data_IF_738303586967
#
_entry.id   IF_738303586967
#
_cell.length_a   1.000
_cell.length_b   1.000
_cell.length_c   1.000
_cell.angle_alpha   90.00
_cell.angle_beta   90.00
_cell.angle_gamma   90.00
#
_symmetry.space_group_name_H-M   'P 1'
#
loop_
_entity.id
_entity.type
_entity.pdbx_description
1 polymer ?
#
# COMPACT_ATOMS: atom_id res chain seq x y z
N UNK A 1 39.05 61.18 -3.64
CA UNK A 1 39.65 60.19 -2.91
C UNK A 1 38.92 59.61 -1.91
N UNK A 2 38.79 58.30 -1.22
CA UNK A 2 38.70 57.44 -0.34
C UNK A 2 36.60 57.35 -0.17
N UNK A 3 36.66 56.25 -0.93
CA UNK A 3 36.58 54.68 -0.79
C UNK A 3 36.35 53.71 0.18
N UNK A 4 35.43 52.82 0.04
CA UNK A 4 34.46 51.55 0.92
C UNK A 4 34.41 52.28 2.34
N UNK A 5 33.00 51.08 2.80
CA UNK A 5 32.80 49.99 2.69
C UNK A 5 31.35 49.20 2.71
N UNK A 6 31.46 48.41 1.85
CA UNK A 6 30.64 46.75 2.10
C UNK A 6 29.36 46.88 2.46
N UNK A 7 28.18 46.53 2.23
CA UNK A 7 27.13 46.48 2.48
C UNK A 7 27.17 44.58 3.16
N UNK A 8 27.01 44.22 4.21
CA UNK A 8 26.51 42.92 4.82
C UNK A 8 25.49 42.55 3.82
N UNK A 9 25.16 41.94 3.08
CA UNK A 9 24.22 40.93 2.55
C UNK A 9 24.33 39.72 3.75
N UNK A 10 23.35 39.73 4.57
CA UNK A 10 23.30 38.29 5.19
C UNK A 10 22.28 37.58 4.65
N UNK A 11 22.74 36.78 3.55
CA UNK A 11 22.14 35.23 2.59
C UNK A 11 21.44 34.35 3.71
N UNK A 12 20.29 34.48 4.50
CA UNK A 12 19.54 33.40 5.06
C UNK A 12 19.02 32.17 3.93
N UNK A 13 20.18 31.05 4.28
CA UNK A 13 19.84 30.41 3.15
C UNK A 13 18.73 29.24 4.33
N UNK A 14 17.72 29.55 3.48
CA UNK A 14 16.20 28.62 3.80
C UNK A 14 16.56 27.10 3.13
N UNK A 15 17.36 25.84 4.10
CA UNK A 15 17.77 24.94 3.73
C UNK A 15 15.78 24.15 3.61
N UNK A 16 16.02 24.47 2.10
CA UNK A 16 14.66 23.55 1.80
C UNK A 16 15.17 21.94 2.23
N UNK A 17 14.74 21.74 3.39
CA UNK A 17 14.29 20.00 3.72
C UNK A 17 13.39 19.30 2.87
N UNK A 18 13.93 19.18 1.84
CA UNK A 18 12.97 18.24 0.42
C UNK A 18 13.09 16.77 1.34
N UNK A 19 12.08 16.65 2.64
CA UNK A 19 11.81 15.60 2.55
C UNK A 19 11.10 14.45 1.52
N UNK A 20 11.90 13.73 0.62
CA UNK A 20 11.73 13.14 -0.51
C UNK A 20 11.79 11.51 0.59
N UNK A 21 11.00 11.07 0.22
CA UNK A 21 11.09 9.21 0.75
C UNK A 21 10.11 9.31 2.28
N UNK A 22 8.78 9.64 2.05
CA UNK A 22 8.12 8.50 2.53
C UNK A 22 6.69 8.22 1.24
N UNK A 23 6.55 9.42 0.77
CA UNK A 23 5.52 8.78 -0.35
C UNK A 23 5.27 7.85 -1.74
N UNK A 24 7.08 7.92 -1.87
CA UNK A 24 6.98 6.81 -2.89
C UNK A 24 6.94 5.62 -2.75
N UNK A 25 7.24 5.05 -1.52
CA UNK A 25 7.34 3.38 -1.77
C UNK A 25 5.91 3.36 -0.98
N UNK A 26 4.75 4.02 -0.76
CA UNK A 26 3.26 4.19 -0.11
C UNK A 26 2.70 3.74 -1.63
N UNK A 27 3.21 4.84 -2.57
CA UNK A 27 2.02 5.03 -3.86
C UNK A 27 2.27 3.39 -4.55
N UNK A 28 4.11 3.01 -4.40
CA UNK A 28 4.03 1.78 -5.48
C UNK A 28 3.52 0.90 -4.46
N UNK A 29 3.42 0.60 -3.27
CA UNK A 29 2.75 -0.62 -2.48
C UNK A 29 0.92 -0.45 -2.67
N UNK A 30 0.57 0.88 -2.53
CA UNK A 30 -0.76 0.75 -2.88
C UNK A 30 -1.05 -0.19 -5.00
N UNK A 31 -0.39 0.41 -5.71
CA UNK A 31 -0.45 0.00 -7.17
C UNK A 31 -0.43 -1.60 -6.87
N UNK A 32 1.16 -1.78 -5.96
CA UNK A 32 0.93 -3.09 -6.12
C UNK A 32 -0.06 -4.27 -5.11
N UNK A 33 -0.89 -3.34 -4.68
CA UNK A 33 -1.85 -4.08 -3.78
C UNK A 33 -3.25 -3.93 -4.54
N UNK A 34 -3.34 -3.03 -5.52
CA UNK A 34 -4.51 -3.19 -6.40
C UNK A 34 -3.95 -4.10 -7.07
N UNK A 35 -3.52 -4.74 -8.15
CA UNK A 35 -2.59 -5.41 -8.85
C UNK A 35 -3.08 -7.14 -8.38
N UNK A 36 -2.56 -7.22 -7.08
CA UNK A 36 -3.00 -8.37 -6.05
C UNK A 36 -4.58 -8.47 -6.08
N UNK A 37 -4.91 -7.42 -5.83
CA UNK A 37 -6.99 -7.19 -5.49
C UNK A 37 -7.36 -8.05 -7.05
N UNK A 38 -6.54 -7.35 -8.05
CA UNK A 38 -7.20 -7.78 -9.52
C UNK A 38 -7.05 -8.89 -9.57
N UNK A 39 -5.93 -9.52 -9.36
CA UNK A 39 -5.08 -11.11 -9.07
C UNK A 39 -6.27 -12.09 -8.68
N UNK A 40 -6.22 -11.72 -7.20
CA UNK A 40 -7.23 -12.09 -6.52
C UNK A 40 -8.86 -12.32 -6.63
N UNK A 41 -9.68 -11.08 -7.58
CA UNK A 41 -10.78 -11.68 -8.10
C UNK A 41 -10.90 -12.80 -9.26
N UNK A 42 -10.05 -12.84 -9.45
CA UNK A 42 -9.60 -14.35 -10.54
C UNK A 42 -9.80 -15.10 -9.96
N UNK A 43 -9.32 -15.48 -9.04
CA UNK A 43 -9.60 -16.55 -7.96
C UNK A 43 -10.81 -16.98 -7.47
N UNK A 44 -10.35 -18.41 -7.43
CA UNK A 44 -11.40 -19.51 -6.57
C UNK A 44 -10.92 -20.03 -5.53
N UNK A 45 -11.96 -20.92 -4.74
CA UNK A 45 -10.83 -21.87 -3.77
C UNK A 45 -10.21 -23.20 -4.45
N UNK A 46 -10.95 -23.74 -5.78
CA UNK A 46 -10.52 -24.41 -6.64
C UNK A 46 -9.34 -24.09 -7.55
N UNK A 47 -8.76 -23.07 -7.55
CA UNK A 47 -7.77 -22.48 -8.28
C UNK A 47 -5.89 -23.26 -7.69
N UNK A 48 -5.43 -23.54 -8.64
CA UNK A 48 -4.13 -24.33 -8.09
C UNK A 48 -3.06 -22.72 -7.41
N UNK A 49 -2.38 -23.65 -6.69
CA UNK A 49 -1.72 -22.74 -5.76
C UNK A 49 -0.10 -23.75 -4.84
N UNK A 50 0.37 -22.84 -4.36
CA UNK A 50 1.33 -23.05 -3.72
C UNK A 50 1.20 -23.48 -2.38
N UNK A 51 1.61 -24.25 -1.61
CA UNK A 51 1.82 -24.26 -0.46
C UNK A 51 2.28 -23.15 0.56
N UNK A 52 1.15 -22.49 1.33
CA UNK A 52 1.56 -21.27 1.92
C UNK A 52 1.39 -20.06 1.03
N UNK A 53 0.78 -19.87 -0.06
CA UNK A 53 0.47 -18.91 -0.77
C UNK A 53 -0.47 -18.13 -0.08
N UNK A 54 -0.86 -16.62 0.39
CA UNK A 54 -2.07 -16.25 0.54
C UNK A 54 -2.73 -15.57 -0.58
N UNK A 55 -4.26 -15.55 -0.32
CA UNK A 55 -5.39 -14.49 -0.90
C UNK A 55 -6.06 -14.09 -0.71
N UNK A 56 -6.51 -13.37 -0.96
CA UNK A 56 -8.28 -13.02 -0.78
C UNK A 56 -9.33 -13.50 -1.65
N UNK A 57 -9.77 -14.76 -1.49
CA UNK A 57 -11.31 -15.49 -2.49
C UNK A 57 -12.35 -15.24 -1.85
N UNK A 58 -13.16 -14.96 -3.26
CA UNK A 58 -14.34 -14.88 -2.55
C UNK A 58 -14.71 -13.95 -1.37
N UNK A 59 -13.31 -12.88 -1.12
CA UNK A 59 -13.97 -12.15 -0.01
C UNK A 59 -13.26 -12.26 1.25
N UNK A 60 -12.89 -13.77 1.68
CA UNK A 60 -12.24 -14.45 2.52
C UNK A 60 -10.81 -14.33 2.24
N UNK A 61 -10.21 -14.30 3.91
CA UNK A 61 -8.73 -14.87 3.40
C UNK A 61 -8.20 -16.19 3.30
N UNK A 62 -7.47 -16.39 2.40
CA UNK A 62 -7.48 -17.74 2.14
C UNK A 62 -5.56 -18.02 2.04
N UNK A 63 -5.38 -19.24 3.17
CA UNK A 63 -3.89 -19.79 2.52
C UNK A 63 -4.31 -21.28 2.09
N UNK A 64 -3.55 -21.21 0.61
CA UNK A 64 -2.82 -22.53 0.27
C UNK A 64 -2.75 -23.85 0.65
N UNK A 65 -3.32 -24.83 0.62
CA UNK A 65 -2.63 -26.18 1.81
C UNK A 65 -3.04 -27.19 0.84
N UNK A 66 -2.28 -28.01 0.01
CA UNK A 66 -2.60 -29.24 -0.72
C UNK A 66 -2.70 -28.96 -2.36
N UNK A 67 -2.27 -27.70 -2.61
CA UNK A 67 -2.31 -26.82 -3.71
C UNK A 67 -3.81 -26.52 -4.32
N UNK A 68 -4.50 -26.18 -3.20
CA UNK A 68 -6.38 -25.80 -2.82
C UNK A 68 -6.10 -24.26 -2.12
N UNK A 69 -6.94 -23.54 -2.30
CA UNK A 69 -6.84 -21.86 -1.28
C UNK A 69 -8.10 -22.60 0.14
N UNK A 70 -7.55 -22.50 0.91
CA UNK A 70 -7.94 -23.21 2.57
C UNK A 70 -9.01 -21.75 2.58
N UNK A 71 -10.12 -20.95 2.40
CA UNK A 71 -10.73 -19.57 3.11
C UNK A 71 -11.43 -19.80 3.92
N UNK A 72 -11.23 -18.95 5.06
CA UNK A 72 -11.45 -18.45 6.17
C UNK A 72 -12.60 -16.93 6.01
N UNK A 73 -13.36 -16.84 6.26
CA UNK A 73 -14.47 -15.53 6.01
C UNK A 73 -14.05 -14.77 7.02
N UNK A 74 -13.86 -13.31 6.37
CA UNK A 74 -13.91 -12.63 7.33
C UNK A 74 -14.97 -11.89 8.29
N UNK A 75 -14.93 -11.27 9.43
CA UNK A 75 -16.33 -10.73 10.14
C UNK A 75 -16.76 -9.82 10.17
N UNK A 76 -17.96 -9.96 10.35
CA UNK A 76 -18.40 -8.74 10.74
C UNK A 76 -18.55 -7.71 9.76
N UNK A 77 -19.44 -8.46 8.88
CA UNK A 77 -19.41 -7.65 7.45
C UNK A 77 -17.93 -6.84 6.43
N UNK A 78 -16.88 -7.44 7.41
CA UNK A 78 -15.69 -7.08 6.41
C UNK A 78 -15.31 -8.04 5.57
N UNK A 79 -14.54 -7.74 4.40
CA UNK A 79 -14.14 -8.43 3.35
C UNK A 79 -12.11 -8.28 3.26
N UNK A 80 -11.56 -9.55 2.75
CA UNK A 80 -10.23 -9.29 2.70
C UNK A 80 -9.62 -8.76 1.61
N UNK A 81 -8.57 -7.58 1.48
CA UNK A 81 -7.92 -6.87 0.82
C UNK A 81 -6.58 -7.24 0.83
N UNK A 82 -5.70 -6.85 -0.20
CA UNK A 82 -4.11 -6.31 -0.25
C UNK A 82 -4.71 -5.00 -0.16
N UNK A 83 -3.80 -4.47 1.23
CA UNK A 83 -3.51 -2.40 1.54
C UNK A 83 -2.29 -2.94 1.37
N UNK A 84 -1.79 -1.74 1.24
CA UNK A 84 -0.42 -0.61 1.03
C UNK A 84 0.25 -0.95 2.58
N UNK A 85 1.54 -1.16 2.81
CA UNK A 85 2.33 -1.05 3.61
C UNK A 85 2.58 0.66 4.17
N UNK A 86 2.41 0.82 4.94
CA UNK A 86 2.76 2.29 5.55
C UNK A 86 3.81 2.56 5.84
N UNK A 87 4.94 1.85 7.03
CA UNK A 87 5.81 1.83 7.34
C UNK A 87 7.23 1.92 6.32
N UNK A 88 7.26 0.24 5.55
CA UNK A 88 7.89 -0.16 4.75
C UNK A 88 7.38 -0.33 3.43
N UNK A 89 8.57 -1.22 2.59
CA UNK A 89 7.85 -1.28 1.17
C UNK A 89 6.83 -2.79 1.68
N UNK A 90 5.89 -3.02 0.22
CA UNK A 90 5.44 -4.50 0.57
C UNK A 90 3.59 -4.01 0.73
N UNK A 91 2.85 -4.92 1.07
CA UNK A 91 1.50 -5.01 1.42
C UNK A 91 1.15 -6.05 1.90
N UNK A 92 0.40 -5.97 2.51
CA UNK A 92 -0.58 -7.12 3.59
C UNK A 92 -1.78 -7.51 3.20
N UNK A 93 -2.22 -8.78 3.60
CA UNK A 93 -4.23 -9.25 3.51
C UNK A 93 -4.34 -8.94 4.88
N UNK A 94 -5.53 -7.81 4.57
CA UNK A 94 -6.47 -7.93 5.79
C UNK A 94 -7.89 -8.05 5.99
N UNK A 95 -8.34 -8.43 6.63
CA UNK A 95 -10.08 -8.15 7.00
C UNK A 95 -9.98 -6.55 7.21
N UNK A 96 -11.28 -6.12 5.94
CA UNK A 96 -11.29 -4.47 6.41
C UNK A 96 -12.94 -4.58 5.94
N UNK A 97 -13.01 -2.98 5.83
CA UNK A 97 -14.55 -2.65 4.89
C UNK A 97 -14.07 -2.29 4.17
N UNK A 98 -14.81 -2.24 2.95
CA UNK A 98 -14.69 -1.68 1.82
C UNK A 98 -14.24 -0.23 1.80
N UNK A 99 -14.72 1.04 2.55
CA UNK A 99 -14.66 1.90 2.81
C UNK A 99 -13.08 2.44 3.11
N UNK A 100 -12.86 1.72 3.92
CA UNK A 100 -11.60 2.03 4.73
C UNK A 100 -10.32 1.54 3.95
N UNK A 101 -10.53 0.37 3.41
CA UNK A 101 -9.48 -0.34 2.47
C UNK A 101 -9.71 0.54 0.95
N UNK A 102 -10.44 1.42 0.81
CA UNK A 102 -10.37 2.55 -0.61
C UNK A 102 -9.84 3.83 0.34
N UNK A 103 -10.26 3.84 1.27
CA UNK A 103 -9.47 5.11 1.98
C UNK A 103 -8.19 5.13 2.37
N UNK A 104 -7.55 4.01 2.44
CA UNK A 104 -5.92 3.55 2.81
C UNK A 104 -5.25 3.31 1.12
N UNK A 105 -5.76 3.20 0.03
CA UNK A 105 -5.39 3.13 -1.26
C UNK A 105 -5.32 5.06 -1.87
N UNK A 106 -6.44 5.68 -1.06
CA UNK A 106 -6.21 7.10 -1.99
C UNK A 106 -5.65 8.19 -0.81
N UNK A 107 -4.81 7.41 0.55
CA UNK A 107 -4.49 8.10 1.58
C UNK A 107 -2.76 7.36 0.77
N UNK A 108 -2.52 6.73 0.03
CA UNK A 108 -1.59 6.05 -0.47
C UNK A 108 -0.95 6.78 -1.95
N UNK A 109 -2.28 7.66 -2.30
CA UNK A 109 -1.83 8.18 -3.05
C UNK A 109 -2.38 7.79 -4.74
N UNK A 110 -3.72 6.70 -4.96
CA UNK A 110 -3.94 6.04 -5.65
C UNK A 110 -5.53 5.75 -5.89
N UNK A 111 -6.26 5.97 -6.60
CA UNK A 111 -7.97 6.15 -6.40
C UNK A 111 -8.46 4.39 -6.84
N UNK A 112 -9.24 3.89 -6.08
CA UNK A 112 -9.81 2.55 -5.72
C UNK A 112 -8.71 1.76 -5.12
N UNK A 113 -9.40 0.70 -4.88
CA UNK A 113 -8.58 -0.40 -4.64
C UNK A 113 -9.55 -1.41 -4.05
#
# INVERSE_FOLDING_TARGET
MFSTKLSALVFLALAALSQAAPADFQKQNALDAQKLNAKFATLTADSSCNDGDQACVSGGFAQCSGGKFQVTPCSGGTQCFALPLVNKAGTSLTCDSADDAAARMSAAGVDGG
#
